data_IF_979247001518
#
_entry.id   IF_979247001518
#
_cell.length_a   1.000
_cell.length_b   1.000
_cell.length_c   1.000
_cell.angle_alpha   90.00
_cell.angle_beta   90.00
_cell.angle_gamma   90.00
#
_symmetry.space_group_name_H-M   'P 1'
#
loop_
_entity.id
_entity.type
_entity.pdbx_description
1 polymer ?
#
# COMPACT_ATOMS: atom_id res chain seq x y z
N UNK A 1 -4.34 -52.44 -23.14
CA UNK A 1 -3.34 -52.59 -22.36
C UNK A 1 -2.57 -51.71 -22.35
N UNK A 2 -1.24 -51.78 -21.27
CA UNK A 2 -0.91 -50.71 -20.68
C UNK A 2 0.84 -50.91 -21.29
N UNK A 3 1.62 -50.98 -20.89
CA UNK A 3 2.14 -49.42 -19.83
C UNK A 3 2.81 -47.60 -20.30
N UNK A 4 2.63 -46.95 -19.02
CA UNK A 4 4.19 -46.26 -18.20
C UNK A 4 4.16 -45.20 -18.79
N UNK A 5 4.87 -44.55 -17.69
CA UNK A 5 6.02 -44.12 -16.96
C UNK A 5 6.43 -42.97 -16.43
N UNK A 6 6.38 -41.91 -15.60
CA UNK A 6 6.89 -42.12 -13.64
C UNK A 6 7.62 -41.34 -13.23
N UNK A 7 7.48 -40.01 -12.72
CA UNK A 7 8.14 -38.91 -11.88
C UNK A 7 9.01 -37.98 -12.20
N UNK A 8 8.11 -36.89 -11.04
CA UNK A 8 8.77 -35.65 -10.66
C UNK A 8 10.13 -34.92 -10.22
N UNK A 9 9.98 -33.66 -10.41
CA UNK A 9 10.93 -32.69 -8.84
C UNK A 9 10.07 -31.73 -8.66
N UNK A 10 10.71 -31.48 -7.52
CA UNK A 10 10.36 -30.43 -6.32
C UNK A 10 10.93 -28.90 -6.64
N UNK A 11 10.22 -27.81 -6.42
CA UNK A 11 10.70 -26.68 -5.83
C UNK A 11 9.98 -26.35 -4.32
N UNK A 12 10.92 -25.81 -3.89
CA UNK A 12 10.64 -25.34 -2.47
C UNK A 12 10.25 -23.54 -2.08
N UNK A 13 9.48 -23.90 -1.13
CA UNK A 13 8.82 -22.10 -1.82
C UNK A 13 8.56 -22.04 -0.16
N UNK A 14 8.63 -22.22 1.18
CA UNK A 14 8.58 -21.72 2.10
C UNK A 14 8.73 -20.26 3.09
N UNK A 15 7.69 -20.30 3.59
CA UNK A 15 7.24 -19.60 4.76
C UNK A 15 6.44 -18.26 4.48
N UNK A 16 4.87 -19.19 5.61
CA UNK A 16 4.33 -18.24 5.69
C UNK A 16 4.12 -17.41 6.59
N UNK A 17 4.05 -15.75 5.77
CA UNK A 17 4.05 -14.76 6.56
C UNK A 17 2.98 -14.43 7.79
N UNK A 18 2.89 -14.99 9.00
CA UNK A 18 1.43 -14.00 9.82
C UNK A 18 2.20 -13.10 9.73
N UNK A 19 1.42 -12.10 9.08
CA UNK A 19 0.89 -10.67 9.39
C UNK A 19 -0.04 -10.35 10.67
N UNK A 20 0.64 -10.03 11.83
CA UNK A 20 -0.08 -9.58 13.07
C UNK A 20 -1.14 -8.58 12.57
N UNK A 21 -2.24 -8.15 11.87
CA UNK A 21 -2.59 -7.50 11.92
C UNK A 21 -3.27 -6.63 13.42
N UNK A 22 -2.80 -5.80 14.08
CA UNK A 22 -2.96 -4.66 14.75
C UNK A 22 -2.08 -3.36 14.95
N UNK A 23 -2.20 -2.22 13.96
CA UNK A 23 -1.94 -1.31 13.69
C UNK A 23 -2.65 -0.34 14.36
N UNK A 24 -2.97 -0.23 15.54
CA UNK A 24 -3.91 0.68 16.78
C UNK A 24 -3.04 1.99 16.41
N UNK A 25 -3.52 2.59 15.33
CA UNK A 25 -2.78 4.42 15.21
C UNK A 25 -3.70 5.09 15.94
N UNK A 26 -3.73 5.14 17.72
CA UNK A 26 -4.23 6.18 18.25
C UNK A 26 -3.35 7.52 18.13
N UNK A 27 -3.32 8.48 17.22
CA UNK A 27 -2.58 9.67 17.25
C UNK A 27 -3.74 10.54 17.44
N UNK A 28 -3.49 11.38 18.69
CA UNK A 28 -4.37 12.61 19.21
C UNK A 28 -4.15 13.58 18.30
N UNK A 29 -5.60 14.54 17.66
CA UNK A 29 -5.23 15.99 17.22
C UNK A 29 -4.57 15.99 16.01
N UNK A 30 -4.58 15.23 14.72
CA UNK A 30 -4.99 16.14 13.53
C UNK A 30 -6.15 15.75 13.05
N UNK A 31 -6.26 16.93 11.54
CA UNK A 31 -7.57 16.76 11.27
C UNK A 31 -7.86 15.61 10.20
N UNK A 32 -9.07 14.97 10.95
CA UNK A 32 -9.85 13.69 10.84
C UNK A 32 -9.94 13.41 9.08
N UNK A 33 -9.09 13.11 8.74
CA UNK A 33 -9.12 12.89 7.04
C UNK A 33 -9.71 11.30 6.49
N UNK A 34 -10.59 11.19 7.32
CA UNK A 34 -11.50 9.91 7.15
C UNK A 34 -12.42 9.77 5.82
N UNK A 35 -12.50 8.68 5.41
CA UNK A 35 -11.77 7.18 5.54
C UNK A 35 -10.59 7.40 4.93
N UNK A 36 -9.01 7.08 5.72
CA UNK A 36 -8.02 6.36 5.38
C UNK A 36 -7.64 5.20 4.92
N UNK A 37 -7.06 5.33 4.07
CA UNK A 37 -6.55 3.81 3.26
C UNK A 37 -5.10 3.28 4.49
N UNK A 38 -5.97 2.01 4.98
CA UNK A 38 -4.91 1.37 6.09
C UNK A 38 -3.17 1.24 5.48
N UNK A 39 -2.65 1.11 6.38
CA UNK A 39 -1.31 0.72 6.65
C UNK A 39 -0.53 2.32 5.90
N UNK A 40 -1.25 3.73 5.89
CA UNK A 40 -0.52 4.56 5.80
C UNK A 40 0.43 4.90 6.41
N UNK A 41 1.46 4.88 6.42
CA UNK A 41 2.77 5.78 7.36
C UNK A 41 2.62 6.68 8.83
N UNK A 42 3.11 6.70 9.78
CA UNK A 42 3.54 7.47 11.13
C UNK A 42 3.72 8.64 10.71
N UNK A 43 2.93 10.07 11.01
CA UNK A 43 3.56 11.26 10.77
C UNK A 43 3.20 11.97 9.60
N UNK A 44 2.47 11.32 8.69
CA UNK A 44 1.84 11.78 8.04
C UNK A 44 1.32 13.28 7.98
N UNK A 45 1.55 14.09 7.30
CA UNK A 45 1.06 15.63 7.82
C UNK A 45 0.28 16.10 6.38
N UNK A 46 0.01 15.76 4.96
CA UNK A 46 -0.52 15.89 3.98
C UNK A 46 -1.04 14.59 3.50
N UNK A 47 -2.28 15.30 3.12
CA UNK A 47 -3.28 14.09 2.91
C UNK A 47 -3.85 14.57 1.50
N UNK A 48 -4.26 13.22 0.93
CA UNK A 48 -5.19 13.57 -0.73
C UNK A 48 -6.24 12.60 -0.39
N UNK A 49 -7.23 12.62 -1.16
CA UNK A 49 -8.38 12.16 -1.44
C UNK A 49 -8.20 11.52 -2.60
N UNK A 50 -8.01 10.32 -3.23
CA UNK A 50 -7.92 9.59 -4.22
C UNK A 50 -9.75 9.93 -5.28
N UNK A 51 -9.78 10.43 -5.86
CA UNK A 51 -10.67 10.71 -7.05
C UNK A 51 -10.88 9.78 -7.86
N UNK A 52 -11.47 9.63 -9.22
CA UNK A 52 -11.66 8.56 -10.12
C UNK A 52 -10.47 8.61 -11.50
N UNK A 53 -10.04 9.43 -11.53
CA UNK A 53 -9.49 10.31 -12.28
C UNK A 53 -7.62 9.70 -11.89
N UNK A 54 -7.12 9.93 -10.41
CA UNK A 54 -6.21 10.01 -9.81
C UNK A 54 -5.33 8.21 -9.97
N UNK A 55 -4.31 8.74 -9.85
CA UNK A 55 -3.23 7.26 -10.01
C UNK A 55 -1.85 8.12 -9.26
N UNK A 56 -1.22 6.71 -9.17
CA UNK A 56 0.21 7.53 -8.08
C UNK A 56 1.12 7.96 -8.70
N UNK A 57 1.14 7.62 -10.04
CA UNK A 57 1.84 8.68 -10.63
C UNK A 57 1.32 10.05 -10.72
N UNK A 58 0.28 10.00 -11.49
CA UNK A 58 -0.36 11.69 -10.92
C UNK A 58 -0.62 12.27 -10.11
N UNK A 59 -0.35 11.35 -8.49
CA UNK A 59 -0.42 12.36 -7.14
C UNK A 59 0.80 12.22 -6.97
N UNK A 60 1.72 11.84 -7.58
CA UNK A 60 2.85 12.09 -7.02
C UNK A 60 3.50 13.40 -7.91
N UNK A 61 3.12 13.52 -9.25
CA UNK A 61 3.57 15.29 -9.95
C UNK A 61 2.61 15.70 -9.14
N UNK A 62 1.35 15.87 -9.08
CA UNK A 62 0.66 16.87 -8.78
C UNK A 62 1.38 17.30 -7.07
N UNK A 63 1.61 16.70 -6.30
CA UNK A 63 2.54 16.84 -5.07
C UNK A 63 3.88 17.35 -5.42
N UNK A 64 4.52 16.89 -6.28
CA UNK A 64 5.86 17.16 -6.75
C UNK A 64 6.60 16.37 -5.52
N UNK A 65 5.91 14.97 -5.03
CA UNK A 65 6.76 14.53 -4.50
C UNK A 65 7.83 12.73 -5.13
N UNK A 66 8.56 12.36 -4.87
CA UNK A 66 9.17 10.85 -5.57
C UNK A 66 7.94 10.15 -5.37
N UNK A 67 7.11 9.27 -6.74
CA UNK A 67 7.09 8.19 -6.61
C UNK A 67 7.19 7.10 -5.88
N UNK A 68 8.23 6.96 -5.34
CA UNK A 68 9.00 5.98 -4.67
C UNK A 68 8.79 6.62 -2.93
N UNK A 69 9.10 7.84 -2.99
CA UNK A 69 8.44 8.41 -1.22
C UNK A 69 7.05 7.90 -0.58
N UNK A 70 5.77 8.17 -2.31
CA UNK A 70 4.73 8.08 -1.91
C UNK A 70 4.19 6.65 -1.70
N UNK A 71 5.01 5.34 -2.43
CA UNK A 71 4.94 4.12 -2.19
C UNK A 71 5.10 3.96 -0.77
N UNK A 72 6.56 4.64 -0.22
CA UNK A 72 7.07 4.48 1.55
C UNK A 72 5.80 4.67 2.40
N UNK A 73 5.05 6.02 2.09
CA UNK A 73 4.22 6.05 3.00
C UNK A 73 2.67 5.29 2.76
N UNK A 74 2.51 4.76 1.36
CA UNK A 74 1.45 4.07 1.59
C UNK A 74 1.74 2.97 1.13
N UNK A 75 1.87 1.82 1.72
CA UNK A 75 2.86 0.20 1.54
C UNK A 75 1.50 -0.58 0.68
N UNK A 76 0.65 -0.42 1.31
CA UNK A 76 -0.62 -1.09 1.33
C UNK A 76 -1.46 -0.08 -0.55
N UNK A 77 -0.68 0.79 -1.30
CA UNK A 77 -1.08 0.83 -2.40
C UNK A 77 -0.16 -0.20 -3.33
N UNK A 78 0.85 -0.86 -2.89
CA UNK A 78 1.91 -1.25 -3.68
C UNK A 78 2.67 -0.57 -4.81
N UNK A 79 3.91 -1.28 -5.44
CA UNK A 79 4.83 -0.94 -6.06
C UNK A 79 4.05 -0.75 -7.58
N UNK A 80 2.82 -1.39 -7.87
CA UNK A 80 2.56 -0.83 -8.91
C UNK A 80 0.99 -0.01 -9.11
N UNK A 81 0.43 0.33 -8.09
CA UNK A 81 -0.39 1.18 -7.57
C UNK A 81 -2.08 0.43 -8.16
N UNK A 82 -2.15 -1.10 -7.79
CA UNK A 82 -2.78 -1.72 -7.85
C UNK A 82 -3.89 -1.60 -6.26
N UNK A 83 -3.64 -1.32 -5.40
CA UNK A 83 -4.02 -1.26 -3.84
C UNK A 83 -4.55 0.25 -4.17
N UNK A 84 -4.62 1.04 -4.76
CA UNK A 84 -4.82 2.24 -4.47
C UNK A 84 -6.30 2.69 -4.21
N UNK A 85 -7.13 3.01 -3.38
CA UNK A 85 -8.55 3.00 -2.97
C UNK A 85 -9.50 4.09 -3.44
N UNK A 86 -10.21 4.34 -4.37
CA UNK A 86 -11.07 5.21 -4.87
C UNK A 86 -11.68 5.75 -3.81
N UNK A 87 -11.77 7.01 -3.39
CA UNK A 87 -12.61 7.79 -1.89
C UNK A 87 -12.04 7.47 -1.21
N UNK A 88 -11.02 7.13 -0.63
CA UNK A 88 -10.38 6.62 0.57
C UNK A 88 -9.02 7.91 0.39
N UNK A 89 -8.30 8.73 1.52
CA UNK A 89 -7.25 9.55 1.90
C UNK A 89 -6.32 8.14 1.75
N UNK A 90 -4.93 9.14 1.12
CA UNK A 90 -3.71 8.58 1.02
C UNK A 90 -2.69 9.88 1.63
N UNK A 91 -1.47 9.35 1.97
CA UNK A 91 -0.15 9.96 2.43
C UNK A 91 0.28 10.80 1.02
N UNK A 92 0.87 12.24 1.40
CA UNK A 92 1.59 12.94 0.18
C UNK A 92 2.46 14.15 0.95
N UNK A 93 2.50 13.37 2.08
CA UNK A 93 3.55 14.67 2.53
C UNK A 93 3.56 13.91 4.44
N UNK A 94 5.12 14.00 4.92
CA UNK A 94 5.09 14.10 6.59
C UNK A 94 6.30 14.53 6.77
N UNK A 95 5.79 15.05 8.37
CA UNK A 95 6.86 16.11 9.06
C UNK A 95 8.54 15.67 8.95
N UNK A 96 9.16 16.20 8.80
CA UNK A 96 10.26 16.18 9.57
C UNK A 96 10.60 16.55 10.43
#
# INVERSE_FOLDING_TARGET
>A
MTPGATVSKTATGTKSATATDSATHTSENEPSHRPEQPGIVDGCNKWHYVDNDDGCYSIAEKYKIKLADFYSWNPNVGNDCSGLWLHYYVCVGVKS
#
